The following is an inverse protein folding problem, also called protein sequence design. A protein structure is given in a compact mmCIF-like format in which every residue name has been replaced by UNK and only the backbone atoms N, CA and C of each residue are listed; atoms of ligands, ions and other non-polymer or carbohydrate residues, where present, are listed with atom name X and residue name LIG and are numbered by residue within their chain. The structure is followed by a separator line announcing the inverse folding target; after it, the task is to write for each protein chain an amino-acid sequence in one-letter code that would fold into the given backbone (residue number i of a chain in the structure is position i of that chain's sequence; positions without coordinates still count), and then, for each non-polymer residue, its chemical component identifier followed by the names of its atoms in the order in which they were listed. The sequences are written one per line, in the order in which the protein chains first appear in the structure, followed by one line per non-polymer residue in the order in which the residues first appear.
data_IF_838891230066
#
_entry.id   IF_838891230066
#
_cell.length_a   1.000
_cell.length_b   1.000
_cell.length_c   1.000
_cell.angle_alpha   90.00
_cell.angle_beta   90.00
_cell.angle_gamma   90.00
#
_symmetry.space_group_name_H-M   'P 1'
#
loop_
_entity.id
_entity.type
_entity.pdbx_description
1 polymer ?
#
# COMPACT_ATOMS: atom_id res chain seq x y z
N UNK A 1 13.44 5.78 -18.26
CA UNK A 1 12.67 6.97 -17.09
C UNK A 1 13.17 6.29 -15.90
N UNK A 2 13.26 7.22 -15.43
CA UNK A 2 13.61 6.76 -13.80
C UNK A 2 12.11 7.01 -13.14
N UNK A 3 11.38 5.67 -13.52
CA UNK A 3 10.26 5.42 -12.44
C UNK A 3 10.19 5.64 -11.00
N UNK A 4 9.81 6.39 -10.57
CA UNK A 4 10.15 6.69 -9.34
C UNK A 4 8.60 6.34 -8.88
N UNK A 5 8.90 5.12 -8.54
CA UNK A 5 8.05 3.60 -7.46
C UNK A 5 6.66 5.19 -6.93
N UNK A 6 7.18 5.75 -6.11
CA UNK A 6 6.25 6.90 -5.64
C UNK A 6 7.07 8.21 -5.89
N UNK A 7 6.87 9.62 -5.84
CA UNK A 7 7.39 10.71 -4.92
C UNK A 7 8.11 10.37 -3.27
N UNK A 8 9.18 10.37 -3.18
CA UNK A 8 9.73 9.95 -1.90
C UNK A 8 8.90 10.42 -0.57
N UNK A 9 8.43 11.45 -0.56
CA UNK A 9 7.28 11.66 0.39
C UNK A 9 6.01 11.27 -0.04
N UNK A 10 5.28 10.50 -0.52
CA UNK A 10 4.24 9.72 -0.51
C UNK A 10 3.56 9.67 0.67
N UNK A 11 4.03 8.69 1.03
CA UNK A 11 3.79 8.03 2.24
C UNK A 11 4.28 8.97 3.71
N UNK A 12 4.36 10.06 3.47
CA UNK A 12 4.39 11.25 4.49
C UNK A 12 2.94 12.08 3.81
N UNK A 13 3.09 12.46 2.90
CA UNK A 13 1.35 12.87 2.21
C UNK A 13 0.69 12.29 2.51
N UNK A 14 0.06 10.83 2.30
CA UNK A 14 -0.62 9.98 3.05
C UNK A 14 -0.90 9.95 4.15
N UNK A 15 -0.07 10.02 5.35
CA UNK A 15 0.12 9.92 6.53
C UNK A 15 -0.87 11.76 6.66
N UNK A 16 -0.38 12.90 6.76
CA UNK A 16 -1.03 13.79 6.40
C UNK A 16 -2.07 14.04 6.22
N UNK A 17 -2.75 13.94 4.97
CA UNK A 17 -3.91 13.86 4.95
C UNK A 17 -4.81 12.54 5.44
N UNK A 18 -4.37 11.57 6.22
CA UNK A 18 -5.49 11.00 7.23
C UNK A 18 -5.30 11.51 8.30
N UNK A 19 -3.95 11.83 8.81
CA UNK A 19 -3.96 12.77 10.10
C UNK A 19 -4.88 13.87 10.24
N UNK A 20 -5.15 15.00 8.79
CA UNK A 20 -5.53 16.02 9.05
C UNK A 20 -6.94 16.16 8.48
N UNK A 21 -7.61 14.70 8.13
CA UNK A 21 -8.76 14.21 7.61
C UNK A 21 -9.49 13.97 9.28
N UNK A 22 -9.13 13.28 9.67
CA UNK A 22 -9.15 12.59 11.08
C UNK A 22 -9.34 13.89 12.44
N UNK A 23 -7.94 14.86 12.14
CA UNK A 23 -8.67 15.67 13.52
C UNK A 23 -9.36 17.04 12.94
N UNK A 24 -9.61 16.92 11.48
CA UNK A 24 -10.80 18.35 10.92
C UNK A 24 -12.06 17.73 11.57
N UNK A 25 -12.46 16.35 11.26
CA UNK A 25 -13.45 15.81 11.78
C UNK A 25 -13.85 16.05 13.35
N UNK A 26 -13.25 15.51 14.36
CA UNK A 26 -13.01 15.23 15.31
C UNK A 26 -13.27 17.27 15.97
N UNK A 27 -12.50 18.17 15.25
CA UNK A 27 -12.48 19.20 15.81
C UNK A 27 -13.54 20.18 15.30
N UNK A 28 -14.16 19.78 13.92
CA UNK A 28 -15.81 20.45 13.43
C UNK A 28 -16.88 19.78 14.60
N UNK A 29 -16.63 18.29 15.14
CA UNK A 29 -18.04 18.04 15.83
C UNK A 29 -17.73 19.38 17.49
N UNK A 30 -16.03 18.77 17.95
CA UNK A 30 -16.45 20.21 19.58
C UNK A 30 -16.36 21.43 19.12
N UNK A 31 -16.76 22.06 17.60
CA UNK A 31 -17.47 23.40 17.38
C UNK A 31 -18.66 23.76 17.39
N UNK A 32 -19.56 22.05 16.71
CA UNK A 32 -20.85 22.78 16.42
C UNK A 32 -21.07 21.28 16.47
N UNK A 33 -22.42 21.19 16.70
CA UNK A 33 -23.51 19.61 16.63
C UNK A 33 -23.80 19.65 15.00
N UNK A 34 -23.44 20.94 14.58
CA UNK A 34 -24.45 21.18 13.12
C UNK A 34 -23.37 21.01 12.19
N UNK A 35 -23.34 20.56 10.65
CA UNK A 35 -22.54 20.54 9.81
C UNK A 35 -21.38 21.37 9.56
N UNK A 36 -20.46 21.23 9.52
CA UNK A 36 -19.58 22.81 9.22
C UNK A 36 -19.06 22.60 7.85
N UNK A 37 -17.80 23.59 7.37
CA UNK A 37 -17.22 23.12 5.99
C UNK A 37 -16.06 22.15 6.69
N UNK A 38 -15.60 22.37 7.81
CA UNK A 38 -14.90 21.63 8.44
C UNK A 38 -14.92 19.51 8.39
N UNK A 39 -16.15 19.90 8.64
CA UNK A 39 -16.34 18.50 7.61
C UNK A 39 -16.36 17.94 6.55
N UNK A 40 -17.05 18.72 5.97
CA UNK A 40 -16.51 18.53 3.95
C UNK A 40 -15.03 18.40 3.87
N UNK A 41 -14.28 19.36 4.49
CA UNK A 41 -12.63 19.16 4.06
C UNK A 41 -11.90 17.95 4.63
N UNK A 42 -12.77 17.59 6.04
CA UNK A 42 -12.21 16.24 6.87
C UNK A 42 -12.56 15.13 5.75
N UNK A 43 -13.80 15.14 4.82
CA UNK A 43 -14.68 13.98 4.33
C UNK A 43 -13.62 14.05 2.75
N UNK A 44 -13.75 15.00 2.46
CA UNK A 44 -12.44 15.30 1.42
C UNK A 44 -11.08 14.85 1.13
N UNK A 45 -10.52 15.33 2.50
CA UNK A 45 -9.52 14.47 3.10
C UNK A 45 -9.56 12.79 3.35
N UNK A 46 -9.96 12.51 3.92
CA UNK A 46 -10.36 11.45 4.32
C UNK A 46 -10.25 10.06 2.66
N UNK A 47 -11.17 10.60 2.22
CA UNK A 47 -11.16 10.05 0.57
C UNK A 47 -10.02 10.31 -0.29
N UNK A 48 -9.61 11.39 0.03
CA UNK A 48 -8.05 11.37 -0.79
C UNK A 48 -7.18 10.26 -0.33
N UNK A 49 -7.34 10.25 1.17
CA UNK A 49 -6.45 9.52 1.91
C UNK A 49 -6.28 7.95 1.42
N UNK A 50 -7.48 7.27 1.18
CA UNK A 50 -7.97 6.25 1.09
C UNK A 50 -7.78 5.68 -0.94
N UNK A 51 -7.76 6.78 -1.60
CA UNK A 51 -7.05 6.89 -3.12
C UNK A 51 -5.88 6.73 -3.03
N UNK A 52 -5.09 7.45 -2.31
CA UNK A 52 -3.39 7.32 -2.07
C UNK A 52 -3.07 5.75 -2.05
N UNK A 53 -3.42 5.68 -0.45
CA UNK A 53 -3.50 4.22 0.15
C UNK A 53 -3.46 3.17 -0.82
N UNK A 54 -3.95 3.08 -1.88
CA UNK A 54 -4.96 2.12 -3.61
C UNK A 54 -3.62 2.13 -4.24
N UNK A 55 -3.35 3.23 -4.70
CA UNK A 55 -1.89 4.12 -5.79
C UNK A 55 -0.92 3.59 -4.92
N UNK A 56 -0.53 3.50 -3.66
CA UNK A 56 0.78 3.72 -2.74
C UNK A 56 0.64 1.94 -2.57
N UNK A 57 -0.54 1.20 -2.31
CA UNK A 57 -0.16 -0.55 -2.51
C UNK A 57 0.05 -1.13 -3.92
N UNK A 58 -0.35 -0.36 -5.06
CA UNK A 58 0.16 -1.06 -6.06
C UNK A 58 1.19 -0.85 -6.07
N UNK A 59 1.54 0.45 -6.79
CA UNK A 59 3.16 0.61 -6.57
C UNK A 59 4.19 0.02 -5.60
N UNK A 60 4.09 -0.10 -4.29
CA UNK A 60 4.42 -1.32 -3.09
C UNK A 60 4.69 -2.84 -3.85
N UNK A 61 3.45 -3.16 -4.36
CA UNK A 61 3.53 -4.21 -4.92
C UNK A 61 4.36 -4.61 -6.33
N UNK A 62 4.29 -3.20 -6.87
CA UNK A 62 5.04 -3.31 -8.36
C UNK A 62 7.24 -3.52 -7.90
N UNK A 63 7.28 -2.33 -6.87
CA UNK A 63 8.77 -2.67 -6.10
C UNK A 63 9.27 -4.13 -5.41
N UNK A 64 7.76 -4.36 -4.89
CA UNK A 64 8.50 -5.42 -4.21
C UNK A 64 8.60 -6.59 -5.32
N UNK A 65 7.68 -6.96 -6.41
CA UNK A 65 8.05 -7.78 -7.14
C UNK A 65 9.62 -7.67 -8.15
N UNK A 66 9.38 -6.45 -8.03
CA UNK A 66 11.02 -6.10 -8.95
C UNK A 66 12.23 -6.67 -7.99
N UNK A 67 12.42 -6.14 -7.00
CA UNK A 67 12.85 -6.35 -5.68
C UNK A 67 13.29 -7.71 -5.60
N UNK A 68 12.28 -8.91 -5.39
CA UNK A 68 12.38 -10.09 -5.74
C UNK A 68 13.12 -10.82 -6.98
N UNK A 69 12.45 -10.40 -7.68
CA UNK A 69 12.88 -10.55 -9.00
C UNK A 69 14.77 -10.30 -9.07
N UNK A 70 14.82 -9.04 -8.64
CA UNK A 70 16.26 -8.82 -8.87
C UNK A 70 17.49 -9.99 -8.27
N UNK A 71 17.17 -9.54 -6.91
CA UNK A 71 17.73 -10.22 -5.92
C UNK A 71 17.45 -11.73 -5.69
N UNK A 72 16.23 -12.43 -5.29
CA UNK A 72 16.65 -13.85 -5.39
C UNK A 72 15.84 -14.26 -6.54
N UNK A 73 15.91 -14.08 -7.56
CA UNK A 73 15.78 -14.23 -9.17
C UNK A 73 14.60 -15.40 -9.43
N UNK A 74 13.66 -15.19 -8.40
CA UNK A 74 12.04 -15.42 -9.12
C UNK A 74 11.39 -14.79 -8.84
N UNK A 75 10.08 -14.70 -9.62
CA UNK A 75 8.73 -14.19 -9.90
C UNK A 75 7.96 -14.43 -8.35
N UNK A 76 8.04 -12.68 -7.64
CA UNK A 76 6.75 -13.20 -6.33
C UNK A 76 5.28 -12.82 -7.24
N UNK A 77 4.89 -13.48 -6.87
CA UNK A 77 3.33 -13.73 -7.23
C UNK A 77 2.42 -13.38 -6.30
N UNK A 78 1.59 -11.74 -6.49
CA UNK A 78 1.00 -10.86 -6.00
C UNK A 78 -0.71 -10.83 -6.77
N UNK A 79 -1.52 -11.06 -6.36
CA UNK A 79 -3.22 -11.07 -5.95
C UNK A 79 -3.06 -9.30 -6.64
N UNK A 80 -4.11 -9.05 -7.19
CA UNK A 80 -4.48 -7.78 -7.83
C UNK A 80 -5.70 -7.56 -6.78
N UNK A 81 -6.66 -7.94 -6.78
CA UNK A 81 -7.62 -8.03 -5.62
C UNK A 81 -7.74 -8.10 -4.08
N UNK A 82 -6.63 -9.00 -3.90
CA UNK A 82 -5.83 -8.78 -2.15
C UNK A 82 -5.53 -7.25 -2.26
N UNK A 83 -4.67 -6.74 -3.38
CA UNK A 83 -3.60 -5.26 -3.31
C UNK A 83 -4.67 -4.50 -2.95
N UNK A 84 -5.75 -4.51 -4.07
CA UNK A 84 -6.88 -3.26 -3.58
C UNK A 84 -7.80 -3.23 -2.27
N UNK A 85 -8.17 -4.30 -2.07
CA UNK A 85 -8.96 -4.99 -0.98
C UNK A 85 -7.93 -4.42 0.64
N UNK A 86 -7.23 -5.51 0.73
CA UNK A 86 -6.73 -5.44 2.04
C UNK A 86 -5.21 -4.54 2.26
N UNK A 87 -5.22 -3.92 0.78
CA UNK A 87 -3.62 -3.01 1.03
C UNK A 87 -2.40 -2.92 1.61
N UNK A 88 -1.80 -2.45 2.46
CA UNK A 88 -0.81 -2.42 3.51
C UNK A 88 -0.91 -3.48 4.01
N UNK A 89 -1.63 -4.49 4.29
CA UNK A 89 -1.58 -5.91 5.12
C UNK A 89 -1.45 -6.48 4.21
N UNK A 90 -1.93 -6.83 2.79
CA UNK A 90 -1.39 -7.54 1.73
C UNK A 90 -0.33 -7.56 1.78
N UNK A 91 0.72 -6.31 1.58
CA UNK A 91 1.93 -6.38 1.14
C UNK A 91 2.74 -6.77 2.22
N UNK A 92 2.54 -6.61 3.50
CA UNK A 92 2.94 -7.22 5.03
C UNK A 92 3.19 -8.68 4.76
N UNK A 93 1.78 -9.29 4.93
CA UNK A 93 1.87 -10.45 4.26
C UNK A 93 2.46 -11.27 3.53
N UNK A 94 2.48 -10.51 2.21
CA UNK A 94 3.69 -11.42 1.21
C UNK A 94 4.84 -11.04 1.59
N UNK A 95 5.61 -9.94 1.82
CA UNK A 95 6.60 -10.08 2.90
C UNK A 95 7.16 -10.91 3.59
N UNK A 96 5.80 -11.18 4.76
CA UNK A 96 6.01 -12.71 5.72
C UNK A 96 5.76 -14.03 5.06
N UNK A 97 5.36 -13.93 3.98
CA UNK A 97 5.23 -15.47 3.64
C UNK A 97 6.18 -15.85 2.32
N UNK A 98 7.20 -14.27 2.02
CA UNK A 98 8.40 -14.41 0.69
C UNK A 98 9.02 -15.31 0.94
N UNK A 99 9.79 -15.64 2.12
CA UNK A 99 10.85 -17.25 2.25
C UNK A 99 9.71 -18.55 1.99
N UNK A 100 8.96 -18.43 2.39
CA UNK A 100 7.95 -20.09 2.20
C UNK A 100 7.84 -20.11 0.40
N UNK A 101 7.63 -18.95 0.06
CA UNK A 101 7.56 -19.11 -1.79
C UNK A 101 8.98 -19.09 -2.57
N UNK A 102 9.87 -18.77 -1.87
CA UNK A 102 11.38 -19.00 -2.28
C UNK A 102 11.78 -20.29 -1.71
N UNK A 103 11.59 -21.12 -1.00
CA UNK A 103 12.05 -22.33 -0.95
C UNK A 103 11.18 -23.37 -1.66
N UNK A 104 9.83 -22.99 -2.30
CA UNK A 104 9.05 -23.42 -3.33
C UNK A 104 9.49 -23.81 -4.50
N UNK A 105 10.13 -22.55 -4.92
CA UNK A 105 10.44 -21.76 -6.06
C UNK A 105 11.85 -23.04 -6.12
N UNK A 106 12.76 -22.83 -5.57
CA UNK A 106 13.91 -23.66 -5.47
C UNK A 106 13.51 -25.34 -5.62
N UNK A 107 12.60 -25.96 -5.15
CA UNK A 107 12.21 -27.30 -5.21
C UNK A 107 11.95 -27.61 -6.24
N UNK A 108 10.66 -26.56 -7.14
CA UNK A 108 10.23 -26.94 -8.54
C UNK A 108 11.39 -26.70 -9.45
N UNK A 109 12.49 -26.15 -9.40
CA UNK A 109 13.37 -25.61 -10.25
C UNK A 109 14.61 -26.83 -9.65
N UNK A 110 14.90 -27.38 -8.80
CA UNK A 110 15.78 -28.35 -8.38
C UNK A 110 14.98 -29.64 -9.27
N UNK A 111 14.22 -30.02 -9.10
CA UNK A 111 13.37 -31.34 -9.54
C UNK A 111 13.37 -31.03 -11.08
N UNK A 112 13.43 -30.03 -11.75
CA UNK A 112 13.67 -29.95 -13.23
C UNK A 112 14.90 -30.37 -13.61
N UNK A 113 15.93 -30.66 -13.11
CA UNK A 113 17.34 -30.82 -13.49
C UNK A 113 17.96 -32.04 -13.58
N UNK A 114 16.82 -33.25 -12.85
CA UNK A 114 17.57 -34.10 -12.71
C UNK A 114 16.86 -35.09 -13.70
#
# INVERSE_FOLDING_TARGET
MKDNFVDNNYPLWIAIATGLGWFLSDFSYEISDKETILDHIATLLSFASVVMYIVWGFKAKTALQAYVLKVFKFELKMNVFYTFIFNIYYIVYCINSMESEYQKHKIIFSQQQG
#
